data_IF_522070857692
#
_entry.id   IF_522070857692
#
_cell.length_a   1.000
_cell.length_b   1.000
_cell.length_c   1.000
_cell.angle_alpha   90.00
_cell.angle_beta   90.00
_cell.angle_gamma   90.00
#
_symmetry.space_group_name_H-M   'P 1'
#
loop_
_entity.id
_entity.type
_entity.pdbx_description
1 polymer ?
#
# COMPACT_ATOMS: atom_id res chain seq x y z
N UNK A 1 -49.97 -3.73 48.71
CA UNK A 1 -48.97 -3.32 47.91
C UNK A 1 -47.94 -4.17 47.56
N UNK A 2 -48.02 -4.08 46.34
CA UNK A 2 -47.83 -4.73 44.54
C UNK A 2 -46.14 -3.80 44.37
N UNK A 3 -45.16 -4.76 44.52
CA UNK A 3 -43.69 -4.01 43.96
C UNK A 3 -43.89 -5.10 42.68
N UNK A 4 -43.86 -4.29 41.50
CA UNK A 4 -43.25 -4.91 40.28
C UNK A 4 -41.77 -5.04 39.93
N UNK A 5 -41.85 -5.92 39.60
CA UNK A 5 -40.48 -6.74 39.04
C UNK A 5 -40.10 -6.21 37.66
N UNK A 6 -39.44 -5.15 37.58
CA UNK A 6 -38.57 -4.43 36.24
C UNK A 6 -37.54 -5.82 35.71
N UNK A 7 -37.87 -6.69 34.75
CA UNK A 7 -37.04 -6.99 34.20
C UNK A 7 -35.96 -6.22 32.85
N UNK A 8 -34.81 -6.07 32.98
CA UNK A 8 -34.07 -4.80 31.98
C UNK A 8 -34.00 -6.39 30.74
N UNK A 9 -33.89 -5.90 29.98
CA UNK A 9 -33.54 -6.69 28.38
C UNK A 9 -32.45 -6.50 28.45
N UNK A 10 -31.53 -7.60 28.62
CA UNK A 10 -30.08 -7.60 27.89
C UNK A 10 -29.54 -7.73 26.41
N UNK A 11 -29.23 -6.59 26.36
CA UNK A 11 -28.89 -6.45 25.10
C UNK A 11 -27.66 -7.31 24.59
N UNK A 12 -28.01 -8.30 23.38
CA UNK A 12 -27.24 -8.68 23.03
C UNK A 12 -26.51 -8.27 22.25
N UNK A 13 -25.14 -8.12 22.67
CA UNK A 13 -24.15 -7.35 21.02
C UNK A 13 -24.02 -8.40 20.02
N UNK A 14 -24.82 -7.95 19.52
CA UNK A 14 -24.46 -8.85 17.88
C UNK A 14 -23.00 -8.00 17.34
N UNK A 15 -21.65 -9.02 17.12
CA UNK A 15 -20.37 -9.28 17.01
C UNK A 15 -20.86 -9.37 15.52
N UNK A 16 -20.93 -8.02 14.67
CA UNK A 16 -21.03 -8.59 13.48
C UNK A 16 -19.70 -8.39 12.91
N UNK A 17 -19.11 -9.74 12.74
CA UNK A 17 -17.85 -9.90 12.13
C UNK A 17 -18.04 -9.48 10.60
N UNK A 18 -17.60 -8.27 10.28
CA UNK A 18 -17.15 -7.66 9.00
C UNK A 18 -16.27 -8.47 8.53
N UNK A 19 -16.56 -9.55 7.66
CA UNK A 19 -15.81 -10.11 6.74
C UNK A 19 -15.33 -9.07 5.97
N UNK A 20 -14.18 -8.63 5.64
CA UNK A 20 -13.70 -7.83 4.58
C UNK A 20 -13.60 -8.41 3.45
N UNK A 21 -14.03 -9.39 2.92
CA UNK A 21 -14.03 -9.46 1.39
C UNK A 21 -12.93 -8.96 0.86
N UNK A 22 -11.97 -8.62 0.73
CA UNK A 22 -10.67 -8.28 -0.71
C UNK A 22 -11.61 -8.94 -1.83
N UNK A 23 -12.17 -8.47 -2.53
CA UNK A 23 -12.64 -8.76 -3.88
C UNK A 23 -11.73 -8.29 -4.27
N UNK A 24 -10.34 -8.99 -5.32
CA UNK A 24 -9.81 -8.74 -6.26
C UNK A 24 -11.03 -8.37 -7.23
N UNK A 25 -11.13 -7.33 -7.82
CA UNK A 25 -11.47 -6.58 -8.69
C UNK A 25 -10.25 -7.27 -9.83
N UNK A 26 -10.64 -8.80 -10.12
CA UNK A 26 -9.80 -9.16 -11.45
C UNK A 26 -10.70 -8.13 -12.82
N UNK A 27 -10.22 -7.42 -12.99
CA UNK A 27 -10.30 -6.32 -14.35
C UNK A 27 -9.96 -7.13 -15.43
N UNK A 28 -11.12 -7.55 -16.09
CA UNK A 28 -10.75 -8.36 -17.32
C UNK A 28 -10.85 -7.46 -18.22
N UNK A 29 -9.70 -6.90 -18.25
CA UNK A 29 -9.13 -6.68 -19.73
C UNK A 29 -9.41 -7.34 -21.30
N UNK A 30 -10.12 -6.91 -21.54
CA UNK A 30 -10.67 -7.25 -22.99
C UNK A 30 -9.47 -7.87 -23.74
N UNK A 31 -9.46 -8.74 -24.21
CA UNK A 31 -8.43 -9.36 -25.57
C UNK A 31 -7.93 -7.76 -26.36
N UNK A 32 -8.67 -7.09 -26.97
CA UNK A 32 -8.12 -6.46 -27.74
C UNK A 32 -7.80 -4.75 -27.01
N UNK A 33 -7.55 -4.76 -25.92
CA UNK A 33 -7.23 -2.77 -25.21
C UNK A 33 -5.64 -2.98 -25.35
N UNK A 34 -4.84 -3.95 -25.81
CA UNK A 34 -3.67 -3.85 -26.17
C UNK A 34 -3.27 -2.91 -26.74
N UNK A 35 -3.39 -1.78 -26.84
CA UNK A 35 -2.75 -0.82 -27.95
C UNK A 35 -1.25 -1.09 -27.92
N UNK A 36 -0.75 -0.96 -29.19
CA UNK A 36 0.57 -1.22 -29.39
C UNK A 36 1.20 0.01 -29.06
N UNK A 37 1.98 -0.10 -27.68
CA UNK A 37 2.92 0.45 -27.24
C UNK A 37 4.51 -0.47 -27.18
N UNK A 38 4.77 0.02 -28.64
CA UNK A 38 6.51 -0.55 -29.10
C UNK A 38 6.37 -1.99 -28.57
N UNK A 39 6.06 -3.19 -28.86
CA UNK A 39 6.80 -4.58 -28.52
C UNK A 39 6.92 -5.01 -27.14
N UNK A 40 6.51 -4.43 -26.01
CA UNK A 40 6.98 -4.59 -24.76
C UNK A 40 6.29 -6.21 -24.46
N UNK A 41 6.98 -7.39 -24.71
CA UNK A 41 6.38 -8.61 -24.35
C UNK A 41 6.06 -8.67 -23.18
N UNK A 42 4.55 -8.91 -22.85
CA UNK A 42 3.81 -8.87 -21.48
C UNK A 42 4.14 -10.46 -21.59
N UNK A 43 4.89 -10.37 -19.74
CA UNK A 43 4.70 -11.54 -19.29
C UNK A 43 3.61 -12.58 -19.10
N UNK A 44 3.11 -13.58 -19.88
CA UNK A 44 2.17 -14.25 -19.97
C UNK A 44 1.53 -14.65 -18.54
N UNK A 45 2.71 -15.02 -17.58
CA UNK A 45 2.38 -15.35 -15.85
C UNK A 45 3.30 -14.10 -15.36
N UNK A 46 2.62 -12.99 -14.86
CA UNK A 46 3.06 -12.17 -14.09
C UNK A 46 3.52 -12.79 -12.70
N UNK A 47 4.23 -11.72 -12.11
CA UNK A 47 4.33 -12.42 -10.32
C UNK A 47 3.94 -12.02 -9.59
N UNK A 48 2.81 -12.73 -8.76
CA UNK A 48 1.67 -11.77 -8.13
C UNK A 48 2.49 -10.88 -6.76
N UNK A 49 2.18 -9.25 -6.55
CA UNK A 49 2.40 -8.91 -6.01
C UNK A 49 2.14 -7.66 -5.00
N UNK A 50 1.90 -6.96 -4.02
CA UNK A 50 1.63 -5.94 -3.29
C UNK A 50 1.95 -4.84 -3.49
N UNK A 51 0.63 -3.39 -3.08
CA UNK A 51 1.85 -2.59 -2.66
C UNK A 51 1.24 -1.82 -1.10
N UNK A 52 1.92 -1.64 -0.20
CA UNK A 52 1.19 -1.08 0.72
C UNK A 52 1.27 0.20 1.39
N UNK A 53 0.87 0.90 2.21
CA UNK A 53 0.68 2.30 2.55
C UNK A 53 0.56 1.87 4.21
N UNK A 54 0.64 3.24 5.24
CA UNK A 54 0.27 3.26 6.74
C UNK A 54 -1.35 2.93 6.49
N UNK A 55 -2.34 3.37 5.67
CA UNK A 55 -3.32 2.81 4.89
C UNK A 55 -3.97 1.38 5.46
N UNK A 56 -2.94 0.93 5.35
CA UNK A 56 -2.90 -1.00 6.35
C UNK A 56 -2.90 -0.73 7.15
N UNK A 57 -2.58 0.00 7.85
CA UNK A 57 -2.35 0.00 9.35
C UNK A 57 -3.55 0.75 10.17
N UNK A 58 -4.68 0.38 10.03
CA UNK A 58 -6.48 0.98 10.70
C UNK A 58 -6.24 1.21 11.85
N UNK A 59 -5.47 0.47 12.82
CA UNK A 59 -5.43 0.91 14.16
C UNK A 59 -4.14 1.37 14.46
N UNK A 60 -3.18 1.83 13.71
CA UNK A 60 -1.92 2.62 14.08
C UNK A 60 -0.94 1.46 14.68
N UNK A 61 -0.84 0.38 14.42
CA UNK A 61 -0.13 -0.42 14.88
C UNK A 61 0.70 -1.47 13.81
N UNK A 62 1.93 -1.94 14.57
CA UNK A 62 2.82 -2.60 13.18
C UNK A 62 2.69 -3.89 12.66
N UNK A 63 1.68 -4.64 13.90
CA UNK A 63 0.88 -5.73 13.41
C UNK A 63 -0.31 -5.80 13.07
N UNK A 64 -0.80 -4.69 12.15
CA UNK A 64 -2.02 -4.74 11.69
C UNK A 64 -1.70 -5.52 10.01
N UNK A 65 -0.71 -5.98 9.65
CA UNK A 65 -0.41 -6.73 8.25
C UNK A 65 -0.11 -8.00 8.74
N UNK A 66 -0.45 -8.69 8.33
CA UNK A 66 -0.16 -10.25 9.11
C UNK A 66 0.87 -10.66 7.94
N UNK A 67 1.62 -10.61 7.57
CA UNK A 67 2.97 -10.79 6.25
C UNK A 67 2.91 -12.29 5.85
N UNK A 68 2.71 -13.05 7.28
CA UNK A 68 2.92 -14.47 6.78
C UNK A 68 1.30 -15.17 5.87
N UNK A 69 -0.17 -14.19 6.48
CA UNK A 69 -0.80 -14.56 5.60
C UNK A 69 -0.82 -13.84 3.94
N UNK A 70 0.16 -12.98 4.30
CA UNK A 70 -0.22 -12.26 2.50
C UNK A 70 0.83 -13.09 1.64
N UNK A 71 2.00 -13.67 2.57
CA UNK A 71 2.62 -14.79 1.77
C UNK A 71 1.94 -15.96 1.24
N UNK A 72 1.47 -16.39 2.50
CA UNK A 72 0.69 -17.78 2.18
C UNK A 72 -0.62 -17.50 1.02
N UNK A 73 -1.00 -16.07 0.86
CA UNK A 73 -2.01 -16.26 -0.22
C UNK A 73 -1.56 -16.45 -1.52
N UNK A 74 -0.39 -16.28 -1.54
CA UNK A 74 0.37 -16.68 -3.41
C UNK A 74 1.45 -15.27 -3.57
N UNK A 75 1.42 -14.00 -2.65
CA UNK A 75 1.85 -12.95 -2.85
C UNK A 75 3.40 -13.16 -3.09
N UNK A 76 4.09 -12.85 -4.04
CA UNK A 76 5.55 -13.12 -4.10
C UNK A 76 6.69 -12.08 -3.63
N UNK A 77 5.78 -10.65 -3.77
CA UNK A 77 6.71 -9.56 -3.34
C UNK A 77 6.11 -8.15 -3.09
N UNK A 78 6.65 -7.25 -2.16
CA UNK A 78 5.50 -6.11 -1.63
C UNK A 78 6.37 -5.21 -1.89
N UNK A 79 5.80 -4.13 -2.53
CA UNK A 79 6.57 -2.91 -2.22
C UNK A 79 5.81 -1.50 -0.84
N UNK A 80 6.54 -1.06 -0.80
CA UNK A 80 6.41 -0.37 0.41
C UNK A 80 6.59 1.17 1.00
N UNK A 81 5.41 2.00 1.39
CA UNK A 81 5.67 2.97 0.88
C UNK A 81 6.97 3.14 1.60
N UNK A 82 7.75 4.15 1.71
CA UNK A 82 8.29 4.96 2.67
C UNK A 82 8.27 6.37 2.98
N UNK A 83 8.36 7.02 2.03
CA UNK A 83 8.11 8.47 2.06
C UNK A 83 7.05 9.08 0.95
N UNK A 84 6.80 10.48 1.64
CA UNK A 84 5.89 11.07 0.87
C UNK A 84 6.03 12.53 0.47
N UNK A 85 6.52 13.06 -0.20
CA UNK A 85 6.93 14.49 -0.12
C UNK A 85 8.08 14.78 -0.20
N UNK A 86 8.50 15.77 0.15
CA UNK A 86 10.07 15.82 1.18
C UNK A 86 10.08 16.07 2.92
N UNK A 87 8.79 15.20 3.14
CA UNK A 87 9.08 15.61 4.82
C UNK A 87 8.25 14.44 5.20
N UNK A 88 7.57 13.60 4.64
CA UNK A 88 6.46 12.41 5.10
C UNK A 88 7.59 11.24 5.12
N UNK A 89 6.95 10.17 6.42
CA UNK A 89 7.97 9.36 6.51
C UNK A 89 6.84 8.30 6.99
N UNK A 90 6.63 7.17 6.10
CA UNK A 90 5.71 6.20 7.38
C UNK A 90 5.81 5.46 7.93
N UNK A 91 5.55 5.34 9.29
CA UNK A 91 5.89 5.03 10.56
C UNK A 91 6.01 3.61 10.58
N UNK A 92 5.50 2.62 9.79
CA UNK A 92 5.29 1.73 9.96
C UNK A 92 6.45 0.72 8.55
N UNK A 93 6.87 1.41 7.97
CA UNK A 93 7.70 1.11 6.50
C UNK A 93 8.55 0.23 6.86
N UNK A 94 9.19 0.45 7.47
CA UNK A 94 10.60 -0.69 7.94
C UNK A 94 10.16 -1.52 8.78
N UNK A 95 9.06 -1.99 9.88
CA UNK A 95 8.89 -3.02 10.08
C UNK A 95 8.08 -3.59 8.99
N UNK A 96 7.57 -3.15 8.28
CA UNK A 96 6.68 -3.74 7.28
C UNK A 96 7.94 -5.10 6.28
N UNK A 97 8.70 -4.20 6.22
CA UNK A 97 9.98 -4.36 4.88
C UNK A 97 10.81 -5.79 5.94
N UNK A 98 10.60 -5.49 7.19
CA UNK A 98 11.32 -6.57 8.01
C UNK A 98 10.65 -7.44 8.40
N UNK A 99 9.27 -7.60 8.12
CA UNK A 99 8.34 -8.67 8.60
C UNK A 99 7.47 -9.24 7.14
N UNK A 100 7.84 -8.55 5.91
CA UNK A 100 7.26 -9.21 4.50
C UNK A 100 8.57 -10.08 4.10
N UNK A 101 9.90 -10.02 4.46
CA UNK A 101 11.10 -10.12 3.88
C UNK A 101 11.41 -11.74 5.32
N UNK A 102 10.90 -11.35 6.19
CA UNK A 102 11.03 -12.54 6.72
C UNK A 102 9.95 -14.03 7.23
N UNK A 103 8.58 -13.25 5.71
CA UNK A 103 7.98 -14.50 5.48
C UNK A 103 7.71 -15.27 4.07
N UNK A 104 9.08 -14.32 3.66
CA UNK A 104 9.89 -14.84 2.01
C UNK A 104 9.22 -14.33 1.50
N UNK A 105 8.98 -13.11 1.54
CA UNK A 105 8.61 -11.97 0.11
C UNK A 105 9.94 -11.39 -0.44
N UNK A 106 9.69 -11.24 -1.59
CA UNK A 106 10.88 -9.94 -2.22
C UNK A 106 10.37 -8.49 -1.89
N UNK A 107 11.04 -7.91 -1.15
CA UNK A 107 11.13 -6.37 -0.57
C UNK A 107 11.64 -5.30 -1.49
N UNK A 108 10.53 -4.12 -1.43
CA UNK A 108 11.21 -2.88 -2.19
C UNK A 108 9.84 -2.04 -1.37
N UNK A 109 10.91 -0.72 -1.75
CA UNK A 109 10.28 0.28 -0.98
C UNK A 109 9.80 1.42 -2.06
N UNK A 110 8.60 2.32 -2.17
CA UNK A 110 8.28 3.60 -3.09
C UNK A 110 8.35 4.87 -2.32
N UNK A 111 8.75 6.13 -3.31
CA UNK A 111 8.08 7.55 -2.84
C UNK A 111 7.14 7.68 -3.17
N UNK A 112 6.03 8.29 -3.16
CA UNK A 112 5.00 9.09 -3.30
C UNK A 112 5.27 10.26 -3.37
N UNK A 113 5.43 10.48 -5.04
CA UNK A 113 6.20 11.93 -5.30
C UNK A 113 4.67 12.78 -4.87
N UNK A 114 5.08 14.41 -5.03
CA UNK A 114 4.18 15.72 -4.66
C UNK A 114 4.73 16.63 -5.79
N UNK A 115 3.80 16.79 -6.94
CA UNK A 115 4.79 17.20 -8.10
C UNK A 115 4.57 18.74 -8.25
N UNK A 116 3.89 19.52 -7.14
CA UNK A 116 4.32 20.91 -6.85
C UNK A 116 5.59 21.00 -5.41
N UNK A 117 6.33 20.34 -4.80
CA UNK A 117 7.06 20.27 -4.13
C UNK A 117 8.74 19.94 -4.97
N UNK A 118 9.61 20.03 -4.36
CA UNK A 118 11.16 19.68 -4.47
C UNK A 118 11.28 18.43 -4.97
N UNK A 119 11.65 18.86 -6.42
CA UNK A 119 12.42 17.25 -6.62
C UNK A 119 13.41 16.26 -6.13
N UNK A 120 14.57 17.67 -5.98
CA UNK A 120 15.59 17.46 -4.81
C UNK A 120 15.58 16.74 -3.59
N UNK A 121 14.58 17.82 -3.08
CA UNK A 121 14.37 17.75 -1.94
C UNK A 121 13.84 16.17 -1.34
N UNK A 122 12.55 15.67 -2.38
CA UNK A 122 12.11 14.57 -2.21
C UNK A 122 12.92 13.38 -2.34
N UNK A 123 13.33 13.67 -3.29
CA UNK A 123 14.77 12.41 -3.72
C UNK A 123 15.96 12.69 -2.65
N UNK A 124 15.97 13.99 -1.95
CA UNK A 124 16.72 13.71 -0.76
C UNK A 124 16.29 12.69 0.75
N UNK A 125 15.10 13.08 0.71
CA UNK A 125 14.41 12.20 1.42
C UNK A 125 14.55 10.63 1.35
N UNK A 126 14.15 10.45 0.06
CA UNK A 126 13.52 9.19 -0.16
C UNK A 126 15.08 8.23 -0.38
N UNK A 127 16.31 8.84 -0.54
CA UNK A 127 17.73 8.74 -0.65
C UNK A 127 18.25 8.35 0.45
N UNK A 128 17.57 8.90 1.89
CA UNK A 128 18.20 8.17 3.19
C UNK A 128 17.19 6.91 3.49
N UNK A 129 16.13 6.27 3.31
CA UNK A 129 15.75 5.51 3.14
C UNK A 129 16.43 4.25 2.60
N UNK A 130 15.96 4.26 1.34
CA UNK A 130 16.64 3.34 0.63
C UNK A 130 18.16 2.82 1.00
N UNK A 131 18.94 3.56 1.44
CA UNK A 131 20.48 3.12 1.82
C UNK A 131 20.23 1.98 2.78
N UNK A 132 19.32 2.41 3.73
CA UNK A 132 18.28 0.95 4.74
C UNK A 132 17.95 0.17 4.53
N UNK A 133 17.50 0.05 3.24
CA UNK A 133 16.19 -1.22 2.92
C UNK A 133 17.36 -2.56 2.87
N UNK A 134 18.77 -2.30 2.52
CA UNK A 134 19.52 -3.43 1.98
C UNK A 134 19.23 -3.79 1.06
N UNK A 135 20.91 -4.77 0.77
CA UNK A 135 20.66 -5.11 -1.01
C UNK A 135 20.64 -6.05 -1.92
N UNK A 136 19.60 -6.48 -1.02
CA UNK A 136 18.91 -8.02 -1.64
C UNK A 136 17.34 -7.26 -1.65
N UNK A 137 17.44 -5.85 -1.56
CA UNK A 137 15.75 -5.46 -1.94
C UNK A 137 16.06 -5.28 -3.43
N UNK A 138 14.44 -5.22 -3.50
CA UNK A 138 13.70 -4.72 -5.48
C UNK A 138 14.47 -3.33 -5.70
N UNK A 139 14.57 -2.80 -7.10
CA UNK A 139 14.84 -1.27 -6.90
C UNK A 139 14.32 -0.76 -6.70
N UNK A 140 14.73 1.08 -6.06
CA UNK A 140 13.84 1.80 -5.44
C UNK A 140 12.50 1.78 -6.52
N UNK A 141 11.41 2.82 -6.01
CA UNK A 141 10.35 3.07 -6.81
C UNK A 141 9.81 4.30 -6.99
N UNK A 142 9.67 4.77 -7.80
CA UNK A 142 9.05 6.19 -8.03
C UNK A 142 7.13 6.48 -8.19
N UNK A 143 6.53 6.65 -7.56
CA UNK A 143 5.09 6.64 -7.39
C UNK A 143 4.77 7.74 -8.09
N UNK A 144 4.39 8.07 -9.14
CA UNK A 144 4.19 9.32 -9.48
C UNK A 144 2.65 9.59 -10.06
N UNK A 145 1.59 10.10 -9.33
CA UNK A 145 0.44 9.83 -10.34
C UNK A 145 -0.13 11.34 -9.55
N UNK A 146 -1.29 11.96 -9.98
CA UNK A 146 -2.26 12.74 -9.61
C UNK A 146 -3.15 12.42 -8.59
N UNK A 147 -2.52 13.27 -7.08
CA UNK A 147 -3.18 12.95 -6.18
C UNK A 147 -4.81 13.53 -6.50
N UNK A 148 -6.24 12.67 -6.63
CA UNK A 148 -7.58 13.28 -6.88
C UNK A 148 -8.19 13.85 -6.19
N UNK A 149 -7.43 13.42 -4.53
CA UNK A 149 -7.96 13.94 -3.62
C UNK A 149 -7.42 15.27 -2.21
N UNK A 150 -6.48 15.59 -3.32
CA UNK A 150 -6.23 17.10 -3.07
C UNK A 150 -6.18 17.95 -3.97
N UNK A 151 -7.01 18.91 -3.76
CA UNK A 151 -7.22 20.10 -4.90
C UNK A 151 -6.03 21.20 -5.33
N UNK A 152 -4.50 20.57 -4.29
CA UNK A 152 -3.63 21.17 -4.80
C UNK A 152 -2.90 20.57 -5.17
N UNK A 153 -2.90 19.40 -5.72
CA UNK A 153 -2.10 18.78 -6.51
C UNK A 153 -2.58 18.10 -7.92
N UNK A 154 -3.95 18.89 -8.21
CA UNK A 154 -4.98 18.40 -9.29
C UNK A 154 -4.03 19.29 -10.80
N UNK A 155 -3.16 19.78 -10.92
CA UNK A 155 -2.10 20.07 -11.95
C UNK A 155 -2.00 19.12 -12.70
N UNK A 156 -1.64 18.74 -14.20
CA UNK A 156 -1.33 17.43 -14.80
C UNK A 156 -0.03 17.75 -14.60
N UNK A 157 0.56 16.73 -14.77
CA UNK A 157 2.27 16.92 -14.63
C UNK A 157 2.64 17.22 -16.01
N UNK A 158 3.18 18.73 -15.96
CA UNK A 158 3.52 19.66 -16.88
C UNK A 158 4.55 18.66 -17.19
N UNK A 159 4.79 18.53 -18.93
CA UNK A 159 5.74 17.98 -19.54
C UNK A 159 6.82 18.88 -19.92
N UNK A 160 7.00 20.05 -18.87
CA UNK A 160 8.34 20.97 -18.69
C UNK A 160 9.02 20.98 -17.29
N UNK A 161 8.19 20.09 -16.69
CA UNK A 161 9.04 19.70 -15.79
C UNK A 161 10.51 18.69 -15.73
#
# INVERSE_FOLDING_TARGET
MHISNFRTPTQRRHRAIVSALVTAAALAIAPNAVANAQGVAVNPNPIPGIDVASYQHPNDKNEDIDWKAVHGSGQKFALIKATESDSYENPHWKYDVDQARAAGMKVGTYHFARVKQSAKAQADAYAKVVKTVGDDSLPPVLDLEVATDNAQDKSPLDAAG
#
